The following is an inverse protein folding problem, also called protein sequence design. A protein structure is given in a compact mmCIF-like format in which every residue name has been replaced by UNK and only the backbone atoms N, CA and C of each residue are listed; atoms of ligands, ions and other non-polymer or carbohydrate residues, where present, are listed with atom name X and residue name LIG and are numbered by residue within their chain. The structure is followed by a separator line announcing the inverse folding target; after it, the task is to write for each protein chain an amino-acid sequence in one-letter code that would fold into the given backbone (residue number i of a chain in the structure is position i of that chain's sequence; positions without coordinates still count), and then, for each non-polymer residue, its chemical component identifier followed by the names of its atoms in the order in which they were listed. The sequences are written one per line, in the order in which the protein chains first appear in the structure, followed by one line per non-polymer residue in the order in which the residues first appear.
data_IF_781264006773
#
_entry.id   IF_781264006773
#
_cell.length_a   1.000
_cell.length_b   1.000
_cell.length_c   1.000
_cell.angle_alpha   90.00
_cell.angle_beta   90.00
_cell.angle_gamma   90.00
#
_symmetry.space_group_name_H-M   'P 1'
#
loop_
_entity.id
_entity.type
_entity.pdbx_description
1 polymer ?
#
# COMPACT_ATOMS: atom_id res chain seq x y z
N UNK A 1 -11.69 4.91 -1.79
CA UNK A 1 -11.32 4.35 -0.42
C UNK A 1 -11.94 2.53 -0.05
N UNK A 2 -12.90 2.71 -0.72
CA UNK A 2 -13.19 1.16 -1.00
C UNK A 2 -12.62 -0.06 -1.40
N UNK A 3 -11.92 0.25 -2.83
CA UNK A 3 -10.74 -0.49 -3.35
C UNK A 3 -9.75 -0.35 -2.86
N UNK A 4 -9.34 0.23 -2.14
CA UNK A 4 -7.80 0.27 -1.51
C UNK A 4 -8.43 -0.26 -0.28
N UNK A 5 -9.16 -0.66 0.45
CA UNK A 5 -9.66 -1.40 1.64
C UNK A 5 -9.26 -3.12 1.41
N UNK A 6 -10.28 -3.51 0.50
CA UNK A 6 -10.10 -4.53 -0.14
C UNK A 6 -8.52 -5.16 -0.71
N UNK A 7 -7.75 -4.10 -1.65
CA UNK A 7 -6.76 -4.46 -1.78
C UNK A 7 -5.64 -5.20 -0.24
N UNK A 8 -5.82 -4.04 0.64
CA UNK A 8 -5.42 -4.34 2.05
C UNK A 8 -6.00 -5.86 2.85
N UNK A 9 -6.67 -6.06 2.76
CA UNK A 9 -7.13 -7.40 3.54
C UNK A 9 -6.82 -8.41 2.35
N UNK A 10 -6.62 -8.19 1.16
CA UNK A 10 -6.11 -9.26 0.64
C UNK A 10 -4.85 -9.78 0.65
N UNK A 11 -3.95 -8.48 0.49
CA UNK A 11 -2.82 -7.97 1.81
C UNK A 11 -2.49 -9.17 2.42
N UNK A 12 -2.97 -8.62 3.64
CA UNK A 12 -3.18 -9.55 4.89
C UNK A 12 -3.59 -11.05 4.71
N UNK A 13 -4.12 -11.05 3.84
CA UNK A 13 -4.96 -12.72 3.74
C UNK A 13 -3.18 -13.95 2.84
N UNK A 14 -3.01 -12.56 2.18
CA UNK A 14 -1.21 -13.44 1.15
C UNK A 14 -0.15 -13.75 2.58
N UNK A 15 0.06 -12.60 3.33
CA UNK A 15 0.80 -13.06 4.51
C UNK A 15 0.22 -14.22 5.40
N UNK A 16 -0.62 -13.86 5.64
CA UNK A 16 -1.33 -15.29 6.78
C UNK A 16 -1.81 -17.12 6.24
N UNK A 17 -1.29 -16.94 4.97
CA UNK A 17 -1.65 -18.26 4.69
C UNK A 17 -0.40 -18.81 4.49
N UNK A 18 0.97 -18.57 5.47
CA UNK A 18 2.50 -18.71 5.23
C UNK A 18 2.89 -20.18 5.40
N UNK A 19 2.53 -21.32 3.72
CA UNK A 19 3.36 -22.17 3.88
C UNK A 19 4.54 -21.86 3.43
N UNK A 20 5.27 -21.06 3.56
CA UNK A 20 6.82 -21.29 3.10
C UNK A 20 7.25 -20.99 1.93
N UNK A 21 6.97 -19.65 1.59
CA UNK A 21 7.71 -19.83 0.10
C UNK A 21 7.38 -20.43 -1.40
N UNK A 22 6.38 -20.36 -1.31
CA UNK A 22 5.44 -20.04 -2.62
C UNK A 22 5.43 -19.42 -3.58
N UNK A 23 6.42 -19.62 -4.53
CA UNK A 23 6.08 -18.42 -6.10
C UNK A 23 4.71 -18.06 -5.97
N UNK A 24 3.46 -18.87 -5.79
CA UNK A 24 2.18 -18.13 -5.76
C UNK A 24 2.13 -17.06 -4.59
N UNK A 25 2.99 -16.93 -3.55
CA UNK A 25 2.72 -16.08 -2.67
C UNK A 25 3.64 -14.60 -3.34
N UNK A 26 4.91 -14.57 -3.72
CA UNK A 26 5.44 -13.97 -4.01
C UNK A 26 5.16 -12.98 -5.15
N UNK A 27 4.36 -13.83 -6.39
CA UNK A 27 3.13 -13.26 -7.27
C UNK A 27 2.28 -12.72 -6.65
N UNK A 28 1.23 -12.81 -5.97
CA UNK A 28 0.27 -12.89 -5.54
C UNK A 28 0.55 -11.16 -4.71
N UNK A 29 1.66 -11.02 -4.06
CA UNK A 29 1.89 -9.78 -3.13
C UNK A 29 2.31 -9.15 -4.03
N UNK A 30 3.03 -8.68 -5.25
CA UNK A 30 3.65 -8.47 -5.84
C UNK A 30 1.67 -7.45 -6.91
N UNK A 31 1.04 -8.47 -7.31
CA UNK A 31 -0.29 -8.03 -8.08
C UNK A 31 -1.21 -7.30 -7.44
N UNK A 32 -1.12 -7.37 -5.57
CA UNK A 32 -2.06 -6.24 -5.07
C UNK A 32 -0.97 -5.50 -4.47
N UNK A 33 0.11 -5.49 -4.47
CA UNK A 33 1.00 -4.14 -4.31
C UNK A 33 0.87 -3.16 -5.47
N UNK A 34 0.81 -3.41 -6.99
CA UNK A 34 0.96 -3.11 -8.05
C UNK A 34 -0.58 -2.39 -8.10
N UNK A 35 -1.60 -3.04 -7.71
CA UNK A 35 -3.04 -2.55 -7.72
C UNK A 35 -3.15 -1.25 -6.64
N UNK A 36 -2.71 -1.56 -5.52
CA UNK A 36 -2.58 -0.84 -4.31
C UNK A 36 -2.18 0.81 -5.11
N UNK A 37 -0.95 -0.01 -5.88
CA UNK A 37 0.38 0.97 -6.22
C UNK A 37 -0.68 2.19 -7.35
N UNK A 38 -1.66 1.66 -7.92
CA UNK A 38 -2.17 2.24 -9.22
C UNK A 38 -3.67 3.14 -8.61
N UNK A 39 -4.39 2.46 -7.28
CA UNK A 39 -5.18 3.06 -6.46
C UNK A 39 -4.72 4.11 -5.95
N UNK A 40 -3.93 4.13 -5.03
CA UNK A 40 -3.23 5.25 -4.54
C UNK A 40 -2.52 6.39 -5.77
N UNK A 41 -2.02 5.89 -6.67
CA UNK A 41 -1.85 6.98 -7.68
C UNK A 41 -2.83 7.87 -8.02
N UNK A 42 -4.05 7.06 -8.85
CA UNK A 42 -5.24 8.06 -8.99
C UNK A 42 -5.83 8.51 -7.75
N UNK A 43 -5.61 8.35 -6.81
CA UNK A 43 -6.11 9.16 -5.30
C UNK A 43 -5.26 10.21 -5.25
N UNK A 44 -4.01 10.61 -5.18
CA UNK A 44 -2.61 11.52 -5.63
C UNK A 44 -3.58 12.37 -6.61
N UNK A 45 -3.59 12.07 -7.79
CA UNK A 45 -4.33 12.90 -8.93
C UNK A 45 -5.53 13.39 -8.55
N UNK A 46 -6.26 12.89 -8.55
CA UNK A 46 -7.47 13.36 -7.59
C UNK A 46 -7.59 14.44 -6.90
N UNK A 47 -6.57 14.34 -5.50
CA UNK A 47 -6.78 14.97 -4.59
C UNK A 47 -5.67 16.66 -5.15
N UNK A 48 -4.60 16.07 -5.48
CA UNK A 48 -3.77 17.50 -6.43
C UNK A 48 -4.84 18.21 -7.04
N UNK A 49 -6.10 18.16 -7.62
CA UNK A 49 -7.04 19.30 -8.02
C UNK A 49 -7.51 19.58 -6.92
N UNK A 50 -7.62 19.56 -5.75
CA UNK A 50 -8.22 20.67 -4.41
C UNK A 50 -7.19 21.51 -3.80
N UNK A 51 -5.15 21.53 -4.50
CA UNK A 51 -4.49 22.43 -3.63
C UNK A 51 -4.33 21.28 -2.40
N UNK A 52 -4.61 20.42 -1.70
CA UNK A 52 -4.43 20.42 -0.40
C UNK A 52 -3.24 19.86 -0.08
N UNK A 53 -1.95 20.77 -0.05
CA UNK A 53 -0.55 20.85 -0.05
C UNK A 53 -0.24 20.13 1.01
N UNK A 54 -0.75 19.65 2.31
CA UNK A 54 -0.50 18.86 3.31
C UNK A 54 -1.32 17.03 3.23
N UNK A 55 -1.87 16.96 1.98
CA UNK A 55 -2.25 15.64 1.15
C UNK A 55 -1.39 15.47 0.56
N UNK A 56 -0.23 16.43 -0.22
CA UNK A 56 0.31 15.75 -1.16
C UNK A 56 1.66 15.25 -0.65
N UNK A 57 2.16 15.35 0.42
CA UNK A 57 3.22 14.76 1.15
C UNK A 57 2.83 13.85 1.75
N UNK A 58 2.06 13.16 2.29
CA UNK A 58 1.33 12.11 2.89
C UNK A 58 1.27 10.88 1.24
N UNK A 59 0.81 11.68 0.00
CA UNK A 59 -0.03 10.79 -1.05
C UNK A 59 1.57 10.18 -1.49
N UNK A 60 2.72 11.11 -1.78
CA UNK A 60 3.96 10.70 -2.02
C UNK A 60 4.50 9.74 -0.95
N UNK A 61 4.64 9.90 0.23
CA UNK A 61 4.99 8.73 1.38
C UNK A 61 4.10 7.44 0.85
N UNK A 62 3.00 7.64 0.92
CA UNK A 62 2.03 6.68 0.43
C UNK A 62 2.78 5.40 -0.77
N UNK A 63 2.70 6.18 -1.60
CA UNK A 63 3.26 5.71 -3.23
C UNK A 63 4.66 5.40 -2.65
N UNK A 64 4.99 5.86 -2.73
CA UNK A 64 6.99 6.11 -1.93
C UNK A 64 7.19 4.37 -1.28
N UNK A 65 5.76 4.42 -0.06
CA UNK A 65 6.21 2.43 0.88
C UNK A 65 5.57 1.89 -0.21
N UNK A 66 4.92 2.13 -0.96
CA UNK A 66 4.31 1.01 -1.94
C UNK A 66 5.12 0.36 -3.06
N UNK A 67 5.91 1.58 -3.31
CA UNK A 67 6.92 0.78 -4.70
C UNK A 67 8.18 -0.09 -3.82
N UNK A 68 8.73 0.61 -2.18
CA UNK A 68 9.87 0.23 -2.14
C UNK A 68 9.10 -1.59 -1.37
N UNK A 69 8.10 -1.83 -1.33
CA UNK A 69 7.58 -3.07 -0.70
C UNK A 69 7.46 -3.79 -2.01
N UNK A 70 7.09 -3.35 -3.20
CA UNK A 70 7.20 -3.84 -4.66
C UNK A 70 8.85 -4.65 -4.68
N UNK A 71 9.99 -3.51 -5.02
CA UNK A 71 10.91 -4.19 -4.93
C UNK A 71 11.24 -5.22 -4.21
N UNK A 72 10.78 -5.18 -2.40
CA UNK A 72 11.30 -5.66 -1.65
C UNK A 72 10.60 -7.19 -1.24
N UNK A 73 9.51 -7.49 -2.12
CA UNK A 73 8.93 -8.25 -2.08
C UNK A 73 9.48 -9.43 -3.90
N UNK A 74 10.03 -8.72 -4.68
CA UNK A 74 10.32 -9.22 -5.87
C UNK A 74 11.92 -9.94 -5.70
N UNK A 75 12.54 -9.42 -4.39
CA UNK A 75 13.84 -10.16 -3.95
C UNK A 75 13.37 -11.40 -4.41
N UNK A 76 15.24 -12.35 -4.34
CA UNK A 76 15.30 -13.71 -3.83
C UNK A 76 16.12 -14.11 -2.90
N UNK A 77 16.02 -14.30 -1.87
CA UNK A 77 14.81 -14.32 -0.93
C UNK A 77 13.72 -13.06 -0.71
N UNK A 78 12.37 -13.13 -0.95
CA UNK A 78 11.35 -12.08 -0.87
C UNK A 78 11.34 -11.66 0.80
N UNK A 79 11.12 -10.16 0.47
CA UNK A 79 10.90 -9.53 1.95
C UNK A 79 9.55 -8.92 1.81
N UNK A 80 8.98 -9.06 2.82
CA UNK A 80 7.32 -9.24 3.04
C UNK A 80 7.60 -7.92 4.37
N UNK A 81 8.46 -7.46 4.83
CA UNK A 81 8.17 -6.70 6.01
C UNK A 81 7.62 -5.60 5.31
N UNK A 82 7.96 -4.49 4.27
CA UNK A 82 7.64 -3.54 4.17
C UNK A 82 6.51 -3.20 3.40
N UNK A 83 5.96 -4.79 3.26
CA UNK A 83 4.31 -5.13 2.52
C UNK A 83 3.08 -4.61 4.03
N UNK A 84 3.80 -5.07 5.09
CA UNK A 84 3.02 -4.78 6.34
C UNK A 84 2.61 -3.14 7.26
N UNK A 85 3.70 -2.55 6.40
CA UNK A 85 3.92 -1.00 6.73
C UNK A 85 3.08 -0.60 6.00
N UNK A 86 2.46 -0.76 4.68
CA UNK A 86 1.56 -0.31 3.97
C UNK A 86 0.24 -0.22 5.06
N UNK A 87 -0.30 -1.24 5.62
CA UNK A 87 -1.45 -1.16 6.63
C UNK A 87 -1.44 -0.07 7.37
N UNK A 88 -0.26 -0.10 8.00
CA UNK A 88 -0.29 1.42 9.14
C UNK A 88 -0.03 2.72 8.30
N UNK A 89 0.61 3.19 6.96
CA UNK A 89 0.58 4.16 6.20
C UNK A 89 -1.17 4.49 6.08
N UNK A 90 -2.10 3.68 5.92
CA UNK A 90 -3.37 3.95 5.70
C UNK A 90 -3.97 4.43 6.96
N UNK A 91 -3.85 3.95 8.17
CA UNK A 91 -4.25 4.39 9.50
C UNK A 91 -3.74 5.68 9.59
N UNK A 92 -2.42 5.63 9.68
CA UNK A 92 -1.75 7.07 9.90
C UNK A 92 -2.72 8.57 8.83
N UNK A 93 -2.93 8.39 8.05
CA UNK A 93 -3.50 9.13 7.01
C UNK A 93 -4.97 9.43 7.53
N UNK A 94 -5.38 8.31 7.79
CA UNK A 94 -6.96 8.59 8.57
C UNK A 94 -7.29 9.29 9.82
N UNK A 95 -5.88 8.84 10.66
CA UNK A 95 -6.37 9.45 11.83
C UNK A 95 -5.88 11.20 12.03
N UNK A 96 -4.76 11.55 11.23
CA UNK A 96 -4.45 12.63 10.59
C UNK A 96 -5.73 13.55 10.38
N UNK A 97 -6.53 13.06 9.28
CA UNK A 97 -7.59 13.72 8.76
C UNK A 97 -8.76 13.56 9.73
N UNK A 98 -8.92 12.59 10.31
CA UNK A 98 -10.20 12.70 11.40
C UNK A 98 -9.81 13.50 12.80
N UNK A 99 -8.85 14.39 12.72
CA UNK A 99 -8.54 15.11 13.53
C UNK A 99 -8.99 16.81 13.30
N UNK A 100 -9.36 16.56 11.53
CA UNK A 100 -9.20 18.05 11.17
C UNK A 100 -10.47 18.96 10.49
N UNK A 101 -11.59 18.22 11.12
CA UNK A 101 -12.95 18.46 11.88
C UNK A 101 -13.29 18.96 13.00
#
# INVERSE_FOLDING_TARGET
MYQLATQLSLLEATRAGDDGGNVNQQQNTLDILREIGRIGGELKAAESRYNYLFLEDYMDDFVSTITRARIAASLNPPRYYLSGQISGACVNCHQVNRRSD
#
